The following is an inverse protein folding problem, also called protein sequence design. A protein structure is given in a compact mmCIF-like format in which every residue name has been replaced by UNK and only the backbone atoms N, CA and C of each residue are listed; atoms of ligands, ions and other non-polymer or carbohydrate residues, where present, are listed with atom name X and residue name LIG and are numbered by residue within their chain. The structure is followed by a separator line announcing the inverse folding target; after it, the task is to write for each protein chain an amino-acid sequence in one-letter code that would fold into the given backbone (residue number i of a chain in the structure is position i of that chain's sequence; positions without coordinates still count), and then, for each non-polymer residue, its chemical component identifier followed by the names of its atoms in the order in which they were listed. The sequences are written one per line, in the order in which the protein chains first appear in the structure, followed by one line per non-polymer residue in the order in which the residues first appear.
data_IF_914620952402
#
_entry.id   IF_914620952402
#
_cell.length_a   1.000
_cell.length_b   1.000
_cell.length_c   1.000
_cell.angle_alpha   90.00
_cell.angle_beta   90.00
_cell.angle_gamma   90.00
#
_symmetry.space_group_name_H-M   'P 1'
#
loop_
_entity.id
_entity.type
_entity.pdbx_description
1 polymer ?
#
# COMPACT_ATOMS: atom_id res chain seq x y z
N UNK A 1 -10.85 -5.02 -16.94
CA UNK A 1 -9.91 -5.02 -17.28
C UNK A 1 -8.79 -5.32 -15.88
N UNK A 2 -7.84 -5.88 -16.45
CA UNK A 2 -6.78 -5.78 -15.38
C UNK A 2 -6.82 -4.34 -14.59
N UNK A 3 -6.58 -4.77 -13.08
CA UNK A 3 -6.20 -3.76 -12.23
C UNK A 3 -4.98 -3.20 -12.80
N UNK A 4 -5.06 -2.37 -13.08
CA UNK A 4 -3.21 -1.31 -12.80
C UNK A 4 -2.53 -1.98 -14.49
N UNK A 5 -3.47 -1.98 -15.63
CA UNK A 5 -3.11 -2.05 -16.64
C UNK A 5 -2.13 -1.25 -17.34
N UNK A 6 -3.12 0.00 -16.82
CA UNK A 6 -2.42 1.23 -17.66
C UNK A 6 -1.19 2.05 -16.33
N UNK A 7 -1.31 1.58 -15.27
CA UNK A 7 -0.20 2.12 -14.33
C UNK A 7 1.01 2.18 -14.59
N UNK A 8 1.88 3.32 -14.48
CA UNK A 8 3.47 3.45 -14.65
C UNK A 8 3.70 2.64 -13.35
N UNK A 9 3.38 3.13 -11.89
CA UNK A 9 3.41 2.45 -10.95
C UNK A 9 2.39 1.58 -9.88
N UNK A 10 2.83 0.26 -9.15
CA UNK A 10 1.75 -0.25 -8.63
C UNK A 10 2.69 -0.13 -7.13
N UNK A 11 1.75 0.37 -6.27
CA UNK A 11 1.84 0.01 -4.76
C UNK A 11 1.25 -1.01 -4.27
N UNK A 12 1.79 -2.03 -3.64
CA UNK A 12 1.06 -3.22 -3.02
C UNK A 12 0.92 -2.92 -1.94
N UNK A 13 -0.06 -2.61 -1.06
CA UNK A 13 -0.43 -2.47 -0.10
C UNK A 13 -0.64 -3.79 0.78
N UNK A 14 0.28 -4.30 2.07
CA UNK A 14 -0.34 -5.41 2.66
C UNK A 14 0.23 -4.84 3.86
N UNK A 15 -0.68 -4.88 4.68
CA UNK A 15 -0.36 -4.53 6.55
C UNK A 15 0.42 -5.61 6.94
N UNK A 16 0.51 -6.48 6.66
CA UNK A 16 1.11 -8.52 7.06
C UNK A 16 2.12 -8.83 6.81
N UNK A 17 1.84 -8.91 5.13
CA UNK A 17 3.17 -9.56 4.39
C UNK A 17 4.02 -8.88 4.51
N UNK A 18 5.09 -9.93 3.96
CA UNK A 18 6.80 -9.22 3.60
C UNK A 18 6.91 -9.27 2.25
N UNK A 19 7.40 -8.38 1.89
CA UNK A 19 7.78 -7.41 0.40
C UNK A 19 7.85 -8.78 -0.80
N UNK A 20 8.31 -9.98 -0.15
CA UNK A 20 8.66 -10.94 -0.88
C UNK A 20 7.34 -11.91 -1.48
N UNK A 21 6.42 -11.51 -0.78
CA UNK A 21 4.68 -12.07 -0.79
C UNK A 21 4.51 -11.96 -2.04
N UNK A 22 4.91 -10.34 -2.89
CA UNK A 22 4.17 -9.74 -3.50
C UNK A 22 4.52 -10.54 -4.91
N UNK A 23 3.30 -10.72 -5.51
CA UNK A 23 3.56 -11.60 -6.89
C UNK A 23 3.69 -10.36 -8.23
N UNK A 24 5.11 -10.10 -7.98
CA UNK A 24 5.68 -9.40 -9.25
C UNK A 24 5.43 -9.54 -10.79
N UNK A 25 5.72 -11.17 -11.07
CA UNK A 25 5.28 -11.85 -12.46
C UNK A 25 4.10 -11.47 -12.31
N UNK A 26 2.80 -11.61 -12.03
CA UNK A 26 1.64 -11.78 -12.29
C UNK A 26 1.43 -9.87 -12.75
N UNK A 27 1.93 -9.45 -11.91
CA UNK A 27 1.67 -7.58 -12.30
C UNK A 27 2.48 -7.37 -13.50
N UNK A 28 1.34 -5.72 -14.80
CA UNK A 28 1.78 -5.96 -15.37
C UNK A 28 3.31 -5.37 -15.72
N UNK A 29 4.31 -6.30 -16.69
CA UNK A 29 5.64 -5.95 -16.74
C UNK A 29 6.09 -4.65 -17.22
N UNK A 30 5.45 -3.35 -17.80
CA UNK A 30 5.55 -2.46 -17.86
C UNK A 30 5.62 -1.02 -16.64
N UNK A 31 4.93 -1.82 -15.37
CA UNK A 31 4.61 -1.02 -14.43
C UNK A 31 5.84 -1.03 -13.08
N UNK A 32 6.04 -0.04 -12.48
CA UNK A 32 7.32 0.42 -11.67
C UNK A 32 6.45 -0.79 -10.69
N UNK A 33 6.91 -1.72 -9.33
CA UNK A 33 6.51 -2.26 -8.26
C UNK A 33 6.90 -2.01 -7.18
N UNK A 34 6.20 -1.39 -6.05
CA UNK A 34 6.50 -0.98 -4.82
C UNK A 34 5.91 -1.63 -3.96
N UNK A 35 6.35 -2.26 -2.65
CA UNK A 35 5.79 -2.88 -1.31
C UNK A 35 5.70 -1.84 -0.54
N UNK A 36 4.17 -1.89 0.17
CA UNK A 36 4.05 -0.74 1.30
C UNK A 36 3.36 -1.37 2.58
N UNK A 37 3.58 -1.39 3.77
CA UNK A 37 3.20 -1.34 4.81
C UNK A 37 2.63 -0.20 5.41
N UNK A 38 1.95 0.08 7.00
CA UNK A 38 1.14 1.13 8.02
C UNK A 38 2.82 1.84 7.73
N UNK A 39 3.77 1.57 8.46
CA UNK A 39 4.80 2.36 8.74
C UNK A 39 5.68 3.06 7.71
N UNK A 40 5.44 2.17 6.23
CA UNK A 40 6.39 2.68 5.23
C UNK A 40 5.15 3.68 3.89
N UNK A 41 3.68 3.61 4.36
CA UNK A 41 3.27 4.03 3.59
C UNK A 41 3.74 5.80 2.77
N UNK A 42 3.62 6.36 4.39
CA UNK A 42 4.35 8.19 3.97
C UNK A 42 5.41 8.14 2.73
N UNK A 43 6.60 7.18 3.42
CA UNK A 43 7.62 7.18 2.60
C UNK A 43 7.22 6.52 1.05
N UNK A 44 7.10 5.73 0.93
CA UNK A 44 6.46 5.09 -0.16
C UNK A 44 5.57 6.39 -1.13
N UNK A 45 4.62 7.25 -0.50
CA UNK A 45 4.13 8.42 -1.48
C UNK A 45 5.02 9.46 -1.62
N UNK A 46 6.00 9.58 -0.82
CA UNK A 46 6.89 10.68 -0.99
C UNK A 46 7.99 10.15 -2.21
N UNK A 47 8.26 8.93 -2.16
CA UNK A 47 9.27 8.13 -3.17
C UNK A 47 8.31 8.11 -4.79
N UNK A 48 6.42 8.28 -4.70
CA UNK A 48 6.44 8.40 -5.86
C UNK A 48 6.40 9.92 -6.48
N UNK A 49 5.90 10.75 -5.79
CA UNK A 49 6.53 11.94 -5.97
C UNK A 49 7.86 12.40 -6.51
N UNK A 50 9.39 11.94 -5.40
CA UNK A 50 10.38 12.17 -5.74
C UNK A 50 10.49 11.68 -7.52
N UNK A 51 10.19 10.02 -7.60
CA UNK A 51 10.25 9.62 -9.24
C UNK A 51 9.31 10.33 -10.38
N UNK A 52 8.30 11.10 -9.89
CA UNK A 52 7.57 11.84 -10.81
C UNK A 52 8.16 12.73 -11.07
N UNK A 53 9.38 13.61 -10.32
CA UNK A 53 10.19 14.69 -10.15
C UNK A 53 11.82 14.47 -10.80
N UNK A 54 12.06 13.29 -10.98
CA UNK A 54 13.20 12.18 -11.51
C UNK A 54 12.88 12.41 -13.05
N UNK A 55 11.93 12.03 -13.74
CA UNK A 55 11.24 11.58 -14.59
C UNK A 55 10.83 12.91 -15.56
N UNK A 56 10.47 13.91 -15.05
CA UNK A 56 9.88 15.28 -15.01
C UNK A 56 8.38 14.72 -15.79
N UNK A 57 7.64 13.98 -15.59
CA UNK A 57 6.61 13.66 -16.12
C UNK A 57 5.44 13.01 -14.70
N UNK A 58 4.62 13.49 -14.93
CA UNK A 58 2.95 12.70 -14.13
C UNK A 58 2.69 11.26 -14.89
N UNK A 59 2.62 10.16 -14.00
CA UNK A 59 2.08 8.90 -13.89
C UNK A 59 0.91 8.42 -13.33
N UNK A 60 0.74 7.82 -13.86
CA UNK A 60 -0.42 6.94 -13.45
C UNK A 60 -0.37 6.06 -12.27
N UNK A 61 -0.62 5.96 -11.07
CA UNK A 61 -0.31 5.30 -9.90
C UNK A 61 -1.77 4.19 -9.18
N UNK A 62 -1.05 2.64 -9.60
CA UNK A 62 -2.33 2.05 -8.95
C UNK A 62 -2.15 1.36 -7.63
N UNK A 63 -2.85 2.10 -6.51
CA UNK A 63 -2.36 1.11 -5.54
C UNK A 63 -3.48 -0.31 -4.71
N UNK A 64 -3.22 -1.15 -4.56
CA UNK A 64 -3.16 -2.37 -4.83
C UNK A 64 -3.75 -3.02 -3.54
N UNK A 65 -4.81 -2.50 -2.08
CA UNK A 65 -4.81 -3.51 -1.60
C UNK A 65 -5.26 -4.85 -1.45
N UNK A 66 -4.06 -5.76 -1.14
CA UNK A 66 -3.92 -7.08 -0.91
C UNK A 66 -5.35 -7.54 -0.67
N UNK A 67 -5.41 -9.03 -1.19
CA UNK A 67 -6.60 -9.88 -0.51
C UNK A 67 -6.14 -10.50 0.29
N UNK A 68 -6.92 -10.60 1.46
CA UNK A 68 -6.69 -11.58 2.70
C UNK A 68 -7.56 -12.67 1.64
N UNK A 69 -6.79 -14.02 1.77
CA UNK A 69 -6.69 -15.93 2.14
C UNK A 69 -7.30 -16.26 3.11
N UNK A 70 -8.58 -16.78 2.84
CA UNK A 70 -8.99 -17.95 4.00
C UNK A 70 -9.62 -18.64 3.26
N UNK A 71 -8.72 -20.25 4.05
CA UNK A 71 -9.46 -21.53 3.47
C UNK A 71 -9.32 -21.23 2.25
N UNK A 72 -8.24 -20.97 0.82
CA UNK A 72 -8.44 -20.69 -0.32
C UNK A 72 -9.15 -19.97 -1.34
N UNK A 73 -10.48 -19.19 -0.05
CA UNK A 73 -11.22 -17.92 -0.91
C UNK A 73 -10.44 -16.74 -0.51
N UNK A 74 -10.29 -16.23 -1.46
CA UNK A 74 -10.16 -14.44 -1.25
C UNK A 74 -11.13 -13.73 -1.07
N UNK A 75 -10.56 -12.72 0.18
CA UNK A 75 -11.53 -11.92 0.81
C UNK A 75 -11.29 -10.53 0.98
N UNK A 76 -11.91 -9.48 1.00
CA UNK A 76 -11.47 -8.31 1.90
C UNK A 76 -10.85 -8.06 2.96
N UNK A 77 -9.64 -7.47 3.00
CA UNK A 77 -8.63 -7.24 3.85
C UNK A 77 -8.46 -5.68 4.31
N UNK A 78 -9.46 -5.85 5.68
CA UNK A 78 -9.96 -4.48 5.86
C UNK A 78 -8.29 -3.68 6.48
N UNK A 79 -7.51 -4.26 6.88
CA UNK A 79 -6.16 -3.89 7.09
C UNK A 79 -5.08 -3.55 5.91
N UNK A 80 -5.51 -4.19 4.49
CA UNK A 80 -4.55 -3.38 3.60
C UNK A 80 -5.13 -2.32 2.96
N UNK A 81 -6.67 -2.11 3.29
CA UNK A 81 -7.56 -1.48 2.55
C UNK A 81 -7.09 0.10 3.49
N UNK A 82 -6.86 -0.27 4.92
CA UNK A 82 -6.13 1.23 6.04
C UNK A 82 -4.89 1.41 5.53
N UNK A 83 -3.89 0.75 4.78
CA UNK A 83 -2.77 0.84 4.31
C UNK A 83 -2.83 1.67 2.93
N UNK A 84 -3.34 0.96 2.04
CA UNK A 84 -4.00 1.58 1.29
C UNK A 84 -4.30 3.20 1.27
N UNK A 85 -5.22 3.11 2.07
CA UNK A 85 -6.03 4.85 2.94
C UNK A 85 -4.91 5.60 3.33
N UNK A 86 -3.71 5.10 3.59
CA UNK A 86 -2.63 6.10 4.44
C UNK A 86 -1.96 6.68 3.48
N UNK A 87 -1.28 6.06 1.95
CA UNK A 87 -0.77 6.20 1.03
C UNK A 87 -1.50 7.04 0.06
N UNK A 88 -2.83 6.63 -0.32
CA UNK A 88 -3.43 7.92 -0.84
C UNK A 88 -3.40 9.21 0.17
N UNK A 89 -3.89 9.17 1.15
CA UNK A 89 -3.89 10.28 2.38
C UNK A 89 -2.77 11.35 1.66
N UNK A 90 -1.11 10.26 1.79
CA UNK A 90 -0.29 11.53 1.93
C UNK A 90 0.04 11.86 0.20
N UNK A 91 -0.59 10.95 -0.65
CA UNK A 91 -0.43 11.54 -2.00
C UNK A 91 -1.73 12.76 -2.54
N UNK A 92 -2.56 12.71 -2.08
CA UNK A 92 -3.70 13.71 -1.61
C UNK A 92 -2.79 14.60 -0.98
N UNK A 93 -2.17 14.99 -0.11
CA UNK A 93 -1.69 15.60 0.85
C UNK A 93 -0.22 16.40 -0.05
N UNK A 94 0.50 15.67 -1.04
CA UNK A 94 1.35 16.19 -1.52
C UNK A 94 1.00 16.92 -3.41
N UNK A 95 -0.14 16.90 -3.34
CA UNK A 95 -0.92 17.03 -4.51
C UNK A 95 -1.48 16.54 -5.40
N UNK A 96 -1.17 15.20 -5.31
CA UNK A 96 -1.05 14.07 -6.23
C UNK A 96 -2.55 13.70 -5.98
N UNK A 97 -3.85 14.18 -6.57
CA UNK A 97 -5.67 14.01 -5.38
C UNK A 97 -6.28 14.16 -6.69
N UNK A 98 -5.90 13.65 -8.00
CA UNK A 98 -6.59 13.02 -8.99
C UNK A 98 -6.99 11.13 -8.46
N UNK A 99 -7.95 11.27 -7.87
CA UNK A 99 -8.30 9.46 -6.96
C UNK A 99 -9.80 9.00 -7.99
N UNK A 100 -9.57 7.97 -7.54
CA UNK A 100 -10.67 7.09 -8.37
C UNK A 100 -11.89 7.63 -6.94
N UNK A 101 -13.25 6.98 -7.28
CA UNK A 101 -14.11 6.72 -6.05
C UNK A 101 -13.79 5.97 -4.78
N UNK A 102 -13.37 4.65 -5.35
CA UNK A 102 -12.75 3.67 -4.51
C UNK A 102 -10.84 4.38 -3.62
N UNK A 103 -10.70 4.90 -4.48
CA UNK A 103 -9.03 5.59 -3.54
C UNK A 103 -9.96 6.46 -2.84
N UNK A 104 -10.56 7.40 -3.07
CA UNK A 104 -11.37 8.58 -2.22
C UNK A 104 -12.02 7.51 -0.92
N UNK A 105 -12.57 6.84 -1.15
CA UNK A 105 -13.02 5.95 0.13
C UNK A 105 -12.02 5.23 1.19
N UNK A 106 -10.97 4.52 0.77
CA UNK A 106 -9.86 4.23 1.34
C UNK A 106 -9.02 5.07 2.47
N UNK A 107 -9.31 6.56 1.60
CA UNK A 107 -8.48 7.93 2.11
C UNK A 107 -9.00 8.02 3.33
N UNK A 108 -10.92 8.45 2.81
CA UNK A 108 -11.85 8.96 3.79
C UNK A 108 -11.73 7.69 5.44
N UNK A 109 -12.09 6.39 5.09
CA UNK A 109 -11.93 5.10 5.52
C UNK A 109 -10.87 5.48 6.92
N UNK A 110 -9.32 6.13 6.19
CA UNK A 110 -8.36 5.97 7.40
C UNK A 110 -8.32 7.47 7.93
N UNK A 111 -8.50 8.83 7.01
CA UNK A 111 -8.58 9.62 7.64
C UNK A 111 -9.78 9.67 8.82
N UNK A 112 -10.95 9.21 8.60
CA UNK A 112 -11.95 8.95 9.77
C UNK A 112 -11.39 8.18 10.89
N UNK A 113 -10.53 7.13 11.14
CA UNK A 113 -10.73 6.30 11.68
C UNK A 113 -9.03 6.74 12.72
N UNK A 114 -8.45 7.20 12.27
CA UNK A 114 -7.03 7.95 12.48
C UNK A 114 -6.30 7.08 13.32
N UNK A 115 -6.09 7.41 14.78
CA UNK A 115 -5.68 7.24 15.75
C UNK A 115 -6.06 5.18 16.38
N UNK A 116 -7.11 5.15 15.62
CA UNK A 116 -7.73 3.36 15.80
C UNK A 116 -7.11 2.75 14.71
N UNK A 117 -6.33 2.91 13.76
CA UNK A 117 -6.39 2.11 12.62
C UNK A 117 -5.28 0.99 13.35
N UNK A 118 -4.52 1.42 13.36
CA UNK A 118 -3.16 0.68 14.28
C UNK A 118 -3.98 -0.87 15.23
N UNK A 119 -4.79 -0.12 15.83
CA UNK A 119 -5.65 -1.23 16.55
C UNK A 119 -6.53 -2.22 15.74
N UNK A 120 -6.61 -1.04 14.87
CA UNK A 120 -7.51 -1.97 14.02
C UNK A 120 -7.32 -2.68 13.14
N UNK A 121 -5.88 -3.08 12.49
CA UNK A 121 -4.90 -3.80 11.91
C UNK A 121 -4.42 -4.82 12.60
N UNK A 122 -4.45 -4.83 14.32
CA UNK A 122 -4.24 -5.85 15.36
C UNK A 122 -5.25 -6.63 15.21
N UNK A 123 -6.54 -6.36 15.23
CA UNK A 123 -7.75 -6.45 15.75
C UNK A 123 -8.14 -7.42 14.01
N UNK A 124 -7.53 -7.15 13.06
CA UNK A 124 -8.15 -7.81 11.49
C UNK A 124 -8.37 -9.22 12.10
N UNK A 125 -9.13 -9.82 10.84
CA UNK A 125 -9.22 -11.55 10.72
C UNK A 125 -7.98 -12.07 10.44
N UNK A 126 -6.94 -11.45 9.81
CA UNK A 126 -5.75 -11.93 8.93
C UNK A 126 -4.51 -12.03 10.11
N UNK A 127 -4.98 -10.86 11.11
CA UNK A 127 -4.10 -10.34 12.36
C UNK A 127 -4.28 -11.69 13.00
N UNK A 128 -5.61 -11.87 13.88
CA UNK A 128 -6.02 -12.74 14.84
C UNK A 128 -6.02 -14.42 14.60
N UNK A 129 -5.25 -14.84 13.23
CA UNK A 129 -5.29 -16.15 12.79
C UNK A 129 -3.79 -16.17 13.51
N UNK A 130 -3.29 -15.64 13.89
CA UNK A 130 -1.75 -16.33 14.11
C UNK A 130 -1.21 -15.00 15.01
N UNK A 131 -0.49 -15.20 16.51
CA UNK A 131 0.26 -14.21 17.43
C UNK A 131 1.15 -13.64 16.82
N UNK A 132 2.11 -14.48 15.82
CA UNK A 132 2.85 -14.00 15.49
C UNK A 132 2.96 -12.79 14.37
N UNK A 133 2.14 -13.19 13.81
CA UNK A 133 1.29 -11.72 12.76
C UNK A 133 0.78 -11.06 13.52
N UNK A 134 -0.09 -10.75 14.75
CA UNK A 134 0.04 -9.66 15.67
C UNK A 134 1.13 -9.03 15.95
N UNK A 135 1.63 -9.57 16.76
CA UNK A 135 3.24 -9.37 17.20
C UNK A 135 4.01 -8.88 15.74
N UNK A 136 4.27 -8.87 14.94
CA UNK A 136 5.07 -8.67 13.97
C UNK A 136 4.13 -7.24 13.25
N UNK A 137 2.83 -6.94 13.22
CA UNK A 137 1.63 -5.71 12.80
C UNK A 137 2.04 -5.11 14.16
N UNK A 138 2.42 -5.20 15.19
CA UNK A 138 2.59 -4.40 16.43
C UNK A 138 3.82 -3.43 16.59
N UNK A 139 5.03 -4.67 15.83
CA UNK A 139 6.43 -3.94 15.29
C UNK A 139 6.45 -2.91 14.42
N UNK A 140 5.42 -3.55 13.30
CA UNK A 140 5.83 -2.61 11.79
C UNK A 140 5.03 -1.08 12.16
N UNK A 141 3.98 -1.07 12.69
CA UNK A 141 2.93 0.40 13.04
C UNK A 141 3.65 0.88 14.08
N UNK A 142 4.97 0.68 14.45
CA UNK A 142 5.31 1.21 15.67
C UNK A 142 6.87 1.90 15.27
N UNK A 143 6.92 0.74 14.05
CA UNK A 143 8.29 1.20 13.22
C UNK A 143 8.27 3.37 13.06
N UNK A 144 9.11 3.95 12.82
CA UNK A 144 9.52 5.00 11.91
C UNK A 144 10.37 4.56 10.88
N UNK A 145 9.54 4.98 9.84
CA UNK A 145 10.09 4.49 8.38
C UNK A 145 11.14 5.59 7.71
N UNK A 146 11.79 5.52 7.32
CA UNK A 146 12.56 6.75 6.28
C UNK A 146 12.04 5.82 4.98
N UNK A 147 12.78 7.44 3.94
CA UNK A 147 12.46 7.00 2.76
C UNK A 147 13.82 5.79 2.30
N UNK A 148 15.00 5.22 3.11
CA UNK A 148 15.44 4.37 2.43
C UNK A 148 14.73 2.96 2.88
N UNK A 149 13.73 2.82 3.67
CA UNK A 149 12.47 2.00 3.70
C UNK A 149 12.11 1.20 2.50
N UNK A 150 11.91 2.51 1.58
CA UNK A 150 10.90 2.09 0.40
C UNK A 150 11.43 0.98 -0.47
N UNK A 151 10.78 0.02 -0.59
CA UNK A 151 10.93 -1.29 -0.94
C UNK A 151 10.63 -1.59 -2.66
N UNK A 152 11.37 -1.66 -3.64
CA UNK A 152 11.59 -1.19 -4.75
C UNK A 152 11.72 -2.63 -5.62
N UNK A 153 10.19 -3.15 -5.72
CA UNK A 153 10.42 -4.42 -6.50
C UNK A 153 10.58 -5.10 -8.07
N UNK A 154 10.27 -3.38 -8.53
CA UNK A 154 10.47 -3.05 -9.87
C UNK A 154 10.69 -1.69 -10.42
N UNK A 155 11.81 -1.48 -10.87
CA UNK A 155 11.86 0.15 -11.18
C UNK A 155 11.13 0.40 -12.40
N UNK A 156 10.63 1.93 -12.44
CA UNK A 156 10.00 2.54 -13.25
C UNK A 156 10.23 2.79 -14.24
N UNK A 157 9.93 2.33 -15.83
CA UNK A 157 10.25 2.49 -17.11
C UNK A 157 11.01 3.91 -17.13
N UNK A 158 11.79 4.30 -17.92
CA UNK A 158 12.17 5.73 -18.56
C UNK A 158 11.07 5.71 -19.60
#
# INVERSE_FOLDING_TARGET
HAVGSDADVIIWADALADAHDVPVSELPASAGVVATDLSTAVAVADWVLAEQVRLGRRFATAVIAANGDRDGNSRFAVENFFVAGAVIDRLSSLGLDATSPEAASAEAAYRTLGRAVGHLITASTSAVTSDDKVDAARLKINAAASTDDVQVLRSISE
#
